data_IF_172184330647
#
_entry.id   IF_172184330647
#
_cell.length_a   1.000
_cell.length_b   1.000
_cell.length_c   1.000
_cell.angle_alpha   90.00
_cell.angle_beta   90.00
_cell.angle_gamma   90.00
#
_symmetry.space_group_name_H-M   'P 1'
#
loop_
_entity.id
_entity.type
_entity.pdbx_description
1 polymer ?
#
# COMPACT_ATOMS: atom_id res chain seq x y z
N UNK A 1 23.49 -14.84 5.27
CA UNK A 1 22.69 -14.37 4.08
C UNK A 1 22.57 -12.74 3.84
N UNK A 2 23.07 -12.18 3.29
CA UNK A 2 22.77 -10.47 3.36
C UNK A 2 21.19 -10.47 2.60
N UNK A 3 20.80 -10.00 3.35
CA UNK A 3 19.59 -9.34 3.09
C UNK A 3 19.62 -8.20 2.40
N UNK A 4 19.29 -7.82 0.77
CA UNK A 4 19.62 -7.00 0.11
C UNK A 4 18.36 -5.78 1.03
N UNK A 5 18.89 -4.83 1.37
CA UNK A 5 17.85 -3.43 1.57
C UNK A 5 16.47 -3.66 0.85
N UNK A 6 15.71 -3.51 1.03
CA UNK A 6 14.01 -3.10 0.23
C UNK A 6 14.41 -1.80 -0.94
N UNK A 7 14.33 -2.28 -1.98
CA UNK A 7 14.33 -1.44 -2.99
C UNK A 7 13.53 -0.16 -2.62
N UNK A 8 13.78 0.57 -3.16
CA UNK A 8 13.13 2.30 -2.76
C UNK A 8 12.22 1.95 -4.01
N UNK A 9 11.79 0.84 -4.89
CA UNK A 9 10.69 0.74 -5.53
C UNK A 9 9.36 -0.06 -5.13
N UNK A 10 9.81 -0.43 -3.86
CA UNK A 10 8.86 -1.28 -3.29
C UNK A 10 7.78 -0.67 -2.51
N UNK A 11 8.22 0.60 -1.92
CA UNK A 11 7.24 1.63 -1.39
C UNK A 11 6.73 2.79 -1.95
N UNK A 12 5.33 3.28 -1.67
CA UNK A 12 4.42 4.54 -1.72
C UNK A 12 5.33 5.55 -1.50
N UNK A 13 6.65 6.51 -1.72
CA UNK A 13 7.04 7.17 -1.82
C UNK A 13 7.62 8.39 -2.88
N UNK A 14 6.93 9.75 -2.29
CA UNK A 14 7.04 10.62 -2.82
C UNK A 14 8.19 11.18 -3.33
N UNK A 15 8.83 11.04 -4.49
CA UNK A 15 9.74 10.99 -5.45
C UNK A 15 10.00 12.31 -5.64
N UNK A 16 10.24 13.71 -5.73
CA UNK A 16 10.05 14.90 -6.20
C UNK A 16 11.42 14.87 -8.09
N UNK A 17 10.70 15.02 -8.40
CA UNK A 17 11.97 15.07 -9.64
C UNK A 17 12.14 14.21 -10.55
N UNK A 18 11.76 12.38 -10.06
CA UNK A 18 11.64 11.25 -10.97
C UNK A 18 10.93 11.61 -11.66
N UNK A 19 11.84 11.95 -12.83
CA UNK A 19 10.97 11.79 -14.29
C UNK A 19 10.30 10.46 -14.65
N UNK A 20 8.79 10.72 -15.09
CA UNK A 20 8.49 9.44 -15.39
C UNK A 20 8.71 9.70 -17.00
N UNK A 21 9.04 8.05 -17.80
CA UNK A 21 9.72 8.15 -18.84
C UNK A 21 9.07 8.41 -19.90
N UNK A 22 9.13 9.48 -21.01
CA UNK A 22 8.22 9.49 -21.59
C UNK A 22 7.29 7.87 -22.36
N UNK A 23 5.87 8.08 -22.25
CA UNK A 23 5.00 7.14 -23.05
C UNK A 23 4.65 6.26 -21.81
N UNK A 24 5.11 6.70 -20.50
CA UNK A 24 4.75 5.66 -19.32
C UNK A 24 3.90 6.36 -18.26
N UNK A 25 3.37 5.71 -17.30
CA UNK A 25 2.86 6.41 -15.90
C UNK A 25 3.04 5.16 -15.08
N UNK A 26 3.21 5.76 -13.99
CA UNK A 26 3.66 4.74 -12.69
C UNK A 26 2.40 4.87 -11.77
N UNK A 27 1.99 3.73 -11.85
CA UNK A 27 0.65 3.32 -10.67
C UNK A 27 0.99 2.55 -9.89
N UNK A 28 -0.33 1.93 -8.55
CA UNK A 28 0.10 1.23 -7.66
C UNK A 28 -1.46 1.11 -7.29
N UNK A 29 -1.43 -0.07 -7.05
CA UNK A 29 -3.06 -0.46 -6.16
C UNK A 29 -3.04 -0.84 -4.88
N UNK A 30 -3.64 -0.48 -4.08
CA UNK A 30 -4.24 -0.56 -2.60
C UNK A 30 -5.50 -0.95 -1.56
N UNK A 31 -5.29 -1.11 -0.63
CA UNK A 31 -6.76 -1.05 0.28
C UNK A 31 -6.32 0.06 0.68
N UNK A 32 -7.38 1.36 0.60
CA UNK A 32 -7.78 2.53 1.29
C UNK A 32 -8.13 2.47 2.99
N UNK A 33 -7.65 3.12 3.59
CA UNK A 33 -8.39 3.23 5.21
C UNK A 33 -9.47 3.65 5.14
N UNK A 34 -10.37 3.22 5.66
CA UNK A 34 -11.49 4.41 6.32
C UNK A 34 -11.16 5.44 7.19
N UNK A 35 -11.91 6.68 6.95
CA UNK A 35 -12.12 7.59 7.99
C UNK A 35 -12.87 6.79 9.25
N UNK A 36 -12.49 7.13 10.50
CA UNK A 36 -11.07 8.24 10.58
C UNK A 36 -9.95 7.45 10.84
N UNK A 37 -9.77 6.55 10.59
CA UNK A 37 -8.36 5.59 10.74
C UNK A 37 -7.43 6.22 9.85
N UNK A 38 -7.68 7.08 8.52
CA UNK A 38 -6.81 7.07 7.52
C UNK A 38 -6.35 8.54 8.43
N UNK A 39 -7.16 9.42 9.02
CA UNK A 39 -6.87 11.06 9.62
C UNK A 39 -5.53 10.57 10.84
N UNK A 40 -6.46 9.49 11.34
CA UNK A 40 -5.60 9.26 12.62
C UNK A 40 -3.63 8.69 12.47
N UNK A 41 -3.79 7.99 10.92
CA UNK A 41 -2.48 7.65 10.43
C UNK A 41 -1.70 8.82 10.19
N UNK A 42 -2.18 9.54 9.28
CA UNK A 42 -1.82 11.06 8.50
C UNK A 42 -1.14 11.72 10.14
N UNK A 43 -1.72 11.94 10.63
CA UNK A 43 -1.79 12.23 11.86
C UNK A 43 -0.45 11.90 12.83
N UNK A 44 -0.58 10.65 12.52
CA UNK A 44 1.12 9.69 13.52
C UNK A 44 2.10 10.20 12.65
N UNK A 45 2.10 10.10 11.29
CA UNK A 45 2.73 9.87 10.22
C UNK A 45 3.51 11.34 10.11
N UNK A 46 2.73 12.67 10.64
CA UNK A 46 3.24 13.51 10.52
C UNK A 46 3.65 13.91 12.11
N UNK A 47 3.42 13.86 13.33
CA UNK A 47 4.05 13.51 14.47
C UNK A 47 5.48 12.84 14.28
N UNK A 48 5.78 11.51 13.60
CA UNK A 48 6.93 11.16 13.41
C UNK A 48 7.95 11.70 12.19
N UNK A 49 7.51 13.22 11.79
CA UNK A 49 8.09 13.64 10.96
C UNK A 49 8.22 13.41 9.44
N UNK A 50 7.59 12.48 9.30
CA UNK A 50 7.18 11.88 8.02
C UNK A 50 6.61 12.50 6.84
N UNK A 51 7.82 13.53 6.17
CA UNK A 51 7.53 14.67 5.25
C UNK A 51 6.04 14.04 3.80
N UNK A 52 5.97 12.99 3.65
CA UNK A 52 5.03 12.34 2.55
C UNK A 52 3.71 12.20 3.55
N UNK A 53 3.02 12.38 5.08
CA UNK A 53 2.11 11.97 5.47
C UNK A 53 0.57 12.74 4.57
N UNK A 54 0.74 13.51 4.30
CA UNK A 54 -0.23 14.12 3.60
C UNK A 54 -0.01 14.20 2.23
N UNK A 55 0.80 13.17 1.59
CA UNK A 55 1.04 13.18 0.54
C UNK A 55 0.71 11.80 -0.63
N UNK A 56 0.73 10.64 0.46
CA UNK A 56 0.45 9.20 -0.02
C UNK A 56 -0.62 8.78 0.72
N UNK A 57 -1.53 8.88 0.91
CA UNK A 57 -2.99 8.25 1.45
C UNK A 57 -2.32 6.85 2.48
N UNK A 58 -3.03 6.94 3.77
CA UNK A 58 -2.53 5.50 4.69
C UNK A 58 -3.40 4.61 3.81
N UNK A 59 -2.41 3.11 3.46
CA UNK A 59 -3.00 1.97 2.93
C UNK A 59 -2.41 1.07 3.39
N UNK A 60 -3.20 -0.31 2.58
CA UNK A 60 -2.58 -1.57 2.45
C UNK A 60 -2.13 -1.67 0.92
N UNK A 61 -0.78 -1.91 0.67
CA UNK A 61 -0.55 -2.21 -0.43
C UNK A 61 -0.18 -3.48 -1.40
N UNK A 62 -1.00 -3.60 -2.15
CA UNK A 62 -1.79 -4.64 -3.24
C UNK A 62 -0.43 -4.75 -4.08
N UNK A 63 -0.14 -3.97 -5.42
CA UNK A 63 0.76 -3.85 -5.83
C UNK A 63 1.59 -2.38 -5.85
N UNK A 64 2.73 -2.14 -5.34
CA UNK A 64 4.11 -0.73 -5.60
C UNK A 64 3.81 -0.29 -6.69
N UNK A 65 4.27 0.50 -6.42
CA UNK A 65 4.65 1.84 -7.47
C UNK A 65 5.04 0.70 -8.98
N UNK A 66 5.00 0.98 -9.91
CA UNK A 66 4.79 0.04 -10.99
C UNK A 66 4.71 0.96 -12.35
N UNK A 67 6.30 1.07 -12.84
CA UNK A 67 5.89 1.82 -14.21
C UNK A 67 5.24 0.69 -15.41
N UNK A 68 4.52 1.11 -16.48
CA UNK A 68 3.73 1.01 -17.16
C UNK A 68 3.25 1.57 -18.29
N UNK A 69 3.76 1.06 -19.68
CA UNK A 69 3.00 1.81 -20.66
C UNK A 69 1.69 2.18 -20.62
N UNK A 70 1.61 3.36 -20.97
CA UNK A 70 0.54 4.49 -21.41
C UNK A 70 -0.73 3.73 -22.30
N UNK A 71 -0.35 2.87 -23.14
CA UNK A 71 -1.15 2.05 -24.22
C UNK A 71 -1.34 0.85 -23.82
N UNK A 72 -0.66 0.13 -22.25
CA UNK A 72 -1.44 -0.74 -21.81
C UNK A 72 -2.04 -0.85 -20.84
N UNK A 73 -2.49 0.58 -20.62
CA UNK A 73 -3.54 1.47 -19.24
C UNK A 73 -5.04 0.52 -19.61
N UNK A 74 -5.61 0.26 -20.61
CA UNK A 74 -6.85 -0.04 -20.80
C UNK A 74 -7.05 -1.56 -20.63
N UNK A 75 -5.93 -2.49 -21.12
CA UNK A 75 -6.00 -3.79 -20.53
C UNK A 75 -5.59 -4.22 -19.15
N UNK A 76 -4.81 -3.10 -18.35
CA UNK A 76 -5.11 -3.35 -17.28
C UNK A 76 -6.10 -2.64 -16.45
N UNK A 77 -7.03 -1.70 -16.69
CA UNK A 77 -7.59 -1.20 -16.40
C UNK A 77 -8.77 -2.78 -16.21
N UNK A 78 -8.84 -3.44 -17.51
CA UNK A 78 -10.09 -4.47 -17.63
C UNK A 78 -9.88 -5.71 -16.83
N UNK A 79 -8.06 -5.98 -16.76
CA UNK A 79 -7.82 -6.84 -15.48
C UNK A 79 -7.71 -6.79 -14.10
N UNK A 80 -8.07 -5.13 -13.86
CA UNK A 80 -8.48 -4.65 -12.20
C UNK A 80 -9.87 -5.07 -12.02
N UNK A 81 -10.78 -4.47 -13.09
CA UNK A 81 -12.84 -4.94 -13.12
C UNK A 81 -12.79 -6.26 -13.30
N UNK A 82 -11.72 -7.17 -13.26
CA UNK A 82 -12.25 -9.01 -13.33
C UNK A 82 -11.94 -9.10 -11.83
N UNK A 83 -10.71 -8.70 -11.81
CA UNK A 83 -9.50 -9.07 -10.41
C UNK A 83 -11.40 -8.69 -8.81
N UNK A 84 -11.42 -7.47 -9.14
CA UNK A 84 -12.54 -7.27 -8.48
C UNK A 84 -13.84 -7.82 -8.67
N UNK A 85 -14.06 -8.36 -9.88
CA UNK A 85 -15.57 -9.14 -9.96
C UNK A 85 -15.55 -10.68 -9.66
N UNK A 86 -14.38 -11.06 -9.53
CA UNK A 86 -13.86 -12.55 -9.06
C UNK A 86 -13.09 -11.87 -7.17
N UNK A 87 -13.25 -11.07 -6.66
CA UNK A 87 -12.97 -11.46 -5.23
C UNK A 87 -14.13 -10.94 -4.38
N UNK A 88 -14.06 -11.33 -3.23
CA UNK A 88 -15.60 -11.27 -2.49
C UNK A 88 -14.99 -9.53 -1.33
N UNK A 89 -16.01 -9.64 -1.33
CA UNK A 89 -15.64 -8.35 -0.10
C UNK A 89 -15.20 -8.94 1.47
N UNK A 90 -14.10 -8.49 1.85
CA UNK A 90 -13.40 -9.04 3.36
C UNK A 90 -13.56 -7.66 4.40
N UNK A 91 -12.94 -8.62 5.81
CA UNK A 91 -13.02 -7.54 6.68
C UNK A 91 -11.46 -7.67 7.09
N UNK A 92 -10.51 -6.66 7.85
CA UNK A 92 -9.12 -6.55 8.01
C UNK A 92 -9.78 -6.00 9.33
N UNK A 93 -9.05 -6.91 10.25
CA UNK A 93 -8.64 -6.47 11.87
C UNK A 93 -7.03 -6.27 11.92
N UNK A 94 -7.03 -4.97 12.34
CA UNK A 94 -5.18 -4.28 12.62
C UNK A 94 -5.45 -4.34 13.92
N UNK A 95 -4.14 -4.60 14.54
CA UNK A 95 -3.70 -4.81 16.00
C UNK A 95 -2.26 -4.73 15.93
N UNK A 96 -1.92 -3.47 16.92
CA UNK A 96 -0.66 -3.11 17.65
C UNK A 96 0.29 -2.92 16.41
N UNK A 97 1.62 -2.49 16.82
CA UNK A 97 2.32 -2.82 15.66
C UNK A 97 3.73 -3.49 15.33
N UNK A 98 4.50 -3.47 14.37
CA UNK A 98 5.73 -4.10 13.65
C UNK A 98 6.39 -3.74 13.65
N UNK A 99 7.41 -4.17 13.21
CA UNK A 99 8.52 -3.77 12.17
C UNK A 99 9.64 -4.71 11.64
N UNK A 100 10.23 -3.60 10.35
CA UNK A 100 10.93 -4.94 9.56
C UNK A 100 12.54 -4.40 10.29
N UNK A 101 12.74 -3.69 11.06
CA UNK A 101 13.79 -3.60 11.26
C UNK A 101 14.84 -5.02 11.68
N UNK A 102 15.89 -5.21 11.33
CA UNK A 102 16.83 -4.57 11.09
C UNK A 102 17.23 -4.31 9.57
N UNK A 103 15.90 -5.15 8.65
CA UNK A 103 15.83 -5.18 7.18
C UNK A 103 15.63 -3.70 6.78
N UNK A 104 14.69 -3.05 6.99
CA UNK A 104 14.07 -1.87 7.03
C UNK A 104 13.58 -1.01 7.94
N UNK A 105 13.80 0.07 7.76
CA UNK A 105 13.56 1.44 8.74
C UNK A 105 11.97 1.65 8.75
N UNK A 106 11.22 0.70 9.09
CA UNK A 106 9.63 0.21 9.01
C UNK A 106 9.05 0.61 9.56
N UNK A 107 7.78 0.87 11.13
CA UNK A 107 6.91 0.95 11.55
C UNK A 107 5.90 0.99 11.25
N UNK A 108 4.80 -0.25 11.13
CA UNK A 108 3.76 -0.56 10.48
C UNK A 108 2.78 -1.00 11.31
N UNK A 109 1.21 -0.96 11.28
CA UNK A 109 0.18 -1.37 12.01
C UNK A 109 0.14 -3.08 11.45
N UNK A 110 0.09 -4.18 12.26
CA UNK A 110 -0.19 -5.28 11.83
C UNK A 110 -1.35 -5.83 11.08
N UNK A 111 -1.92 -6.33 10.40
CA UNK A 111 -2.85 -7.04 9.80
C UNK A 111 -3.45 -8.41 10.40
N UNK A 112 -4.33 -8.56 11.70
CA UNK A 112 -4.31 -9.65 12.46
C UNK A 112 -5.29 -10.56 11.81
N UNK A 113 -6.58 -9.98 11.08
CA UNK A 113 -7.53 -10.71 10.03
C UNK A 113 -7.29 -9.99 8.99
N UNK A 114 -7.71 -10.92 8.38
CA UNK A 114 -7.67 -10.32 6.41
C UNK A 114 -6.31 -11.14 5.62
N UNK A 115 -5.38 -10.93 6.35
CA UNK A 115 -3.85 -11.13 5.59
C UNK A 115 -4.28 -12.32 4.66
N UNK A 116 -4.83 -13.32 4.48
CA UNK A 116 -5.02 -14.02 3.62
C UNK A 116 -5.82 -13.41 2.45
N UNK A 117 -6.89 -12.80 2.65
CA UNK A 117 -7.70 -12.17 1.85
C UNK A 117 -7.30 -11.32 0.91
N UNK A 118 -5.79 -10.37 1.31
CA UNK A 118 -4.97 -9.74 1.39
C UNK A 118 -3.78 -10.27 0.28
N UNK A 119 -3.51 -11.00 0.48
CA UNK A 119 -2.50 -11.98 -0.14
C UNK A 119 -3.25 -12.40 -1.36
N UNK A 120 -4.57 -13.22 -1.59
CA UNK A 120 -4.66 -13.82 -2.24
C UNK A 120 -5.43 -12.70 -3.50
N UNK A 121 -5.60 -11.25 -2.95
CA UNK A 121 -6.04 -10.24 -3.66
C UNK A 121 -5.10 -9.61 -4.62
N UNK A 122 -4.13 -9.07 -3.90
CA UNK A 122 -2.64 -9.19 -4.03
C UNK A 122 -1.80 -10.07 -5.13
N UNK A 123 -1.95 -10.77 -4.63
CA UNK A 123 -1.28 -11.81 -6.37
C UNK A 123 -2.30 -12.09 -7.18
N UNK A 124 -3.59 -11.97 -6.73
CA UNK A 124 -4.54 -11.75 -8.16
C UNK A 124 -4.01 -10.52 -8.92
N UNK A 125 -4.14 -9.65 -8.36
CA UNK A 125 -3.58 -7.87 -8.90
C UNK A 125 -2.06 -8.03 -9.49
N UNK A 126 -1.20 -9.03 -9.25
CA UNK A 126 -0.08 -8.76 -9.57
C UNK A 126 0.07 -9.80 -11.09
N UNK A 127 -1.07 -10.51 -11.06
CA UNK A 127 -1.50 -11.24 -12.54
C UNK A 127 -1.25 -10.74 -14.21
N UNK A 128 -1.17 -11.52 -14.88
CA UNK A 128 -1.88 -10.78 -16.38
C UNK A 128 -0.68 -9.15 -16.46
N UNK A 129 -1.21 -8.31 -17.09
CA UNK A 129 -0.40 -7.45 -17.68
C UNK A 129 0.25 -6.89 -16.26
N UNK A 130 -0.02 -7.04 -15.21
CA UNK A 130 0.83 -6.22 -13.53
C UNK A 130 1.66 -7.36 -13.21
N UNK A 131 2.24 -8.69 -13.96
CA UNK A 131 3.17 -9.63 -13.59
C UNK A 131 4.13 -8.75 -12.65
N UNK A 132 4.81 -9.27 -11.78
CA UNK A 132 6.22 -9.06 -11.37
C UNK A 132 6.43 -9.59 -10.29
N UNK A 133 8.15 -9.48 -9.95
CA UNK A 133 8.31 -10.21 -9.13
C UNK A 133 8.62 -9.34 -7.89
N UNK A 134 8.42 -9.31 -6.56
CA UNK A 134 8.24 -8.74 -5.40
C UNK A 134 10.24 -9.45 -4.94
N UNK A 135 10.45 -8.53 -4.32
CA UNK A 135 11.83 -8.58 -3.57
C UNK A 135 12.10 -9.52 -2.27
N UNK A 136 10.81 -9.21 -1.77
CA UNK A 136 9.97 -10.26 -0.70
C UNK A 136 9.03 -10.58 -0.47
N UNK A 137 8.82 -11.60 0.56
CA UNK A 137 7.46 -12.33 0.77
C UNK A 137 6.44 -10.97 0.93
N UNK A 138 5.60 -11.38 0.19
CA UNK A 138 4.09 -10.03 0.61
C UNK A 138 3.93 -10.72 2.33
N UNK A 139 3.81 -9.42 2.45
CA UNK A 139 3.23 -8.73 3.86
C UNK A 139 2.08 -7.70 3.66
N UNK A 140 1.00 -8.29 4.18
CA UNK A 140 -0.21 -6.89 4.41
C UNK A 140 0.53 -6.43 5.91
N UNK A 141 0.10 -4.79 5.55
CA UNK A 141 0.47 -4.07 6.61
C UNK A 141 0.20 -2.38 6.39
N UNK A 142 -0.15 -1.42 7.35
CA UNK A 142 -0.44 -0.31 7.06
C UNK A 142 1.15 0.29 7.88
N UNK A 143 1.99 1.22 7.04
CA UNK A 143 3.25 1.93 7.05
C UNK A 143 2.25 3.06 7.94
N UNK A 144 3.48 3.17 8.80
CA UNK A 144 3.31 4.31 10.21
C UNK A 144 4.21 5.54 10.41
N UNK A 145 5.52 4.66 10.22
CA UNK A 145 6.77 5.40 10.26
C UNK A 145 8.01 4.47 8.88
N UNK A 146 8.29 6.03 8.33
CA UNK A 146 9.38 5.16 7.34
C UNK A 146 10.25 6.21 7.09
N UNK A 147 11.77 5.90 6.98
CA UNK A 147 13.12 6.54 6.66
C UNK A 147 13.01 8.21 7.34
N UNK A 148 12.36 7.90 9.40
CA UNK A 148 12.46 8.89 10.10
C UNK A 148 13.67 8.62 10.81
N UNK A 149 13.91 9.34 12.24
CA UNK A 149 14.92 8.86 13.20
C UNK A 149 14.51 7.30 14.08
N UNK A 150 15.42 6.44 14.51
CA UNK A 150 15.08 5.52 15.52
C UNK A 150 13.86 6.05 16.38
N UNK A 151 14.36 7.00 17.25
CA UNK A 151 13.34 7.62 18.07
C UNK A 151 11.92 7.67 18.07
N UNK A 152 11.77 8.37 16.60
CA UNK A 152 10.48 8.64 15.97
C UNK A 152 9.72 7.46 15.52
N UNK A 153 10.71 6.19 15.42
CA UNK A 153 10.36 4.82 14.87
C UNK A 153 10.05 3.86 16.15
N UNK A 154 10.78 4.26 17.41
CA UNK A 154 10.37 3.99 18.45
C UNK A 154 8.98 4.35 18.97
N UNK A 155 8.82 5.84 19.03
CA UNK A 155 7.65 6.48 19.26
C UNK A 155 6.50 5.98 18.66
N UNK A 156 6.49 5.88 17.61
CA UNK A 156 5.44 5.40 16.51
C UNK A 156 4.69 3.77 17.66
N UNK A 157 6.05 2.78 17.19
CA UNK A 157 5.93 1.69 17.54
C UNK A 157 5.24 1.36 19.21
N UNK A 158 5.77 2.16 20.17
CA UNK A 158 5.04 2.35 21.35
C UNK A 158 3.59 2.90 21.32
N UNK A 159 3.60 4.39 20.38
CA UNK A 159 2.24 4.79 20.82
C UNK A 159 0.94 4.47 20.27
N UNK A 160 1.55 2.80 19.27
CA UNK A 160 0.29 2.63 18.54
C UNK A 160 0.17 0.99 19.04
N UNK A 161 0.84 0.51 20.08
CA UNK A 161 1.10 -0.74 20.30
C UNK A 161 -0.32 -1.50 21.05
N UNK A 162 -1.20 -0.22 21.55
CA UNK A 162 -2.49 -0.87 21.94
C UNK A 162 -3.74 -1.08 21.06
N UNK A 163 -3.35 -0.05 20.15
CA UNK A 163 -4.39 0.04 18.77
C UNK A 163 -5.12 -1.30 18.17
N UNK A 164 -6.10 -0.86 18.30
CA UNK A 164 -7.43 -1.91 17.48
C UNK A 164 -8.29 -1.16 16.36
N UNK A 165 -8.91 -1.62 14.88
CA UNK A 165 -9.05 -1.08 14.38
C UNK A 165 -9.91 -2.16 13.60
N UNK A 166 -11.12 -2.15 12.90
CA UNK A 166 -11.69 -3.20 12.34
C UNK A 166 -12.32 -2.31 11.62
N UNK A 167 -12.46 -2.77 9.81
CA UNK A 167 -13.04 -2.44 8.88
C UNK A 167 -12.87 -3.21 7.44
N UNK A 168 -14.55 -3.30 6.94
CA UNK A 168 -14.64 -3.40 5.85
C UNK A 168 -14.34 -3.37 4.61
N UNK A 169 -13.51 -4.11 3.50
CA UNK A 169 -12.92 -4.00 2.51
C UNK A 169 -13.64 -4.31 1.27
N UNK A 170 -14.13 -3.09 0.57
CA UNK A 170 -15.58 -3.33 -0.21
C UNK A 170 -15.40 -3.10 -1.37
N UNK A 171 -13.89 -2.17 -1.52
CA UNK A 171 -12.79 -1.67 -2.74
C UNK A 171 -11.84 -2.17 -2.73
N UNK A 172 -10.87 -1.99 -3.93
CA UNK A 172 -9.48 -1.13 -3.92
C UNK A 172 -9.05 -0.27 -5.00
N UNK A 173 -7.74 0.43 -4.29
CA UNK A 173 -7.78 1.87 -5.20
C UNK A 173 -6.73 1.39 -6.19
N UNK A 174 -6.58 1.92 -7.51
CA UNK A 174 -5.78 2.06 -8.44
C UNK A 174 -5.06 3.71 -8.28
N UNK A 175 -4.12 3.68 -7.47
CA UNK A 175 -3.18 5.29 -7.68
C UNK A 175 -2.23 5.48 -8.62
N UNK A 176 -2.41 6.34 -9.17
CA UNK A 176 -1.33 7.03 -10.39
C UNK A 176 -0.77 8.39 -10.10
N UNK A 177 0.65 7.78 -10.14
CA UNK A 177 1.86 9.10 -9.75
C UNK A 177 1.45 10.33 -10.44
N UNK A 178 1.62 11.60 -10.00
CA UNK A 178 1.39 12.37 -10.74
C UNK A 178 3.03 12.95 -11.20
N UNK A 179 2.79 14.16 -12.39
CA UNK A 179 4.56 14.76 -12.60
C UNK A 179 4.93 15.15 -11.68
N UNK A 180 4.68 15.92 -10.34
CA UNK A 180 4.95 16.28 -9.46
C UNK A 180 5.34 15.39 -8.06
N UNK A 181 5.33 14.33 -8.71
CA UNK A 181 5.47 13.34 -7.64
C UNK A 181 4.07 12.61 -6.54
N UNK A 182 3.05 13.38 -6.58
CA UNK A 182 1.70 13.72 -5.69
C UNK A 182 1.14 12.09 -6.66
N UNK A 183 0.42 11.26 -5.22
CA UNK A 183 -0.55 10.34 -5.78
C UNK A 183 -1.80 11.00 -5.86
N UNK A 184 -2.23 10.51 -7.03
CA UNK A 184 -4.22 10.78 -6.63
C UNK A 184 -4.48 9.57 -7.50
N UNK A 185 -5.99 9.39 -6.53
CA UNK A 185 -6.70 8.44 -6.94
C UNK A 185 -6.98 8.02 -8.77
N UNK A 186 -6.75 7.16 -9.17
CA UNK A 186 -7.09 7.15 -11.21
C UNK A 186 -8.39 6.31 -10.97
N UNK A 187 -8.77 5.18 -10.28
CA UNK A 187 -10.03 4.28 -10.27
C UNK A 187 -9.78 3.59 -8.83
N UNK A 188 -11.48 3.01 -8.59
CA UNK A 188 -11.76 2.39 -7.55
C UNK A 188 -12.62 1.09 -8.07
N UNK A 189 -12.36 -0.06 -7.57
CA UNK A 189 -12.69 -1.19 -8.08
C UNK A 189 -13.75 -2.16 -6.86
N UNK A 190 -14.45 -2.13 -7.44
CA UNK A 190 -15.52 -2.43 -5.86
C UNK A 190 -15.63 -4.12 -5.97
N UNK A 191 -15.19 -5.09 -5.25
CA UNK A 191 -15.07 -6.04 -4.57
C UNK A 191 -16.73 -6.42 -4.97
N UNK A 192 -16.90 -7.25 -5.56
CA UNK A 192 -18.80 -8.01 -6.40
C UNK A 192 -18.43 -9.59 -6.24
N UNK A 193 -17.27 -10.45 -5.81
CA UNK A 193 -17.29 -12.12 -5.90
C UNK A 193 -17.98 -12.38 -4.79
N UNK A 194 -18.20 -13.53 -4.96
CA UNK A 194 -19.28 -14.40 -3.90
C UNK A 194 -18.07 -14.76 -3.01
N UNK A 195 -18.18 -15.20 -1.88
CA UNK A 195 -17.73 -16.10 -0.52
C UNK A 195 -17.25 -17.31 -1.18
N UNK A 196 -16.35 -18.22 -0.97
CA UNK A 196 -15.98 -19.61 -1.25
C UNK A 196 -16.77 -20.09 0.24
#
# INVERSE_FOLDING_TARGET
>A
MTGRPLRADDTFVHRPGTAISAGTSVLGVVVSLPEPLAQLMIEWRGKCGDPQASLVPPHVTLLPPTEVPIGERPAIRMHLEQVAATHPPFDIHLTGTGTFRPVSEVVFLTVARGGVDCELLAAAVRSGPLTRSLSFPYHPHVTVAHDVSTEMLDMAAEGLADLHAEFRVEAFTEFEQLPDGAWAVAAEYRLTGTPR
#
